data_IF_308190348151
#
_entry.id   IF_308190348151
#
_cell.length_a   1.000
_cell.length_b   1.000
_cell.length_c   1.000
_cell.angle_alpha   90.00
_cell.angle_beta   90.00
_cell.angle_gamma   90.00
#
_symmetry.space_group_name_H-M   'P 1'
#
loop_
_entity.id
_entity.type
_entity.pdbx_description
1 polymer ?
#
# COMPACT_ATOMS: atom_id res chain seq x y z
N UNK A 1 20.47 -19.11 4.99
CA UNK A 1 20.51 -17.43 5.95
C UNK A 1 21.72 -17.24 7.32
N UNK A 2 22.78 -17.43 7.71
CA UNK A 2 23.56 -17.26 9.04
C UNK A 2 23.85 -15.56 9.18
N UNK A 3 24.02 -15.01 8.11
CA UNK A 3 24.57 -13.90 8.28
C UNK A 3 23.83 -12.81 8.36
N UNK A 4 22.80 -12.87 8.15
CA UNK A 4 21.71 -11.53 8.63
C UNK A 4 21.50 -11.72 10.06
N UNK A 5 21.43 -12.62 10.87
CA UNK A 5 21.23 -12.62 12.30
C UNK A 5 21.84 -11.99 13.10
N UNK A 6 22.77 -11.50 12.59
CA UNK A 6 23.85 -10.33 13.27
C UNK A 6 23.12 -9.06 13.13
N UNK A 7 22.41 -8.37 12.03
CA UNK A 7 22.13 -7.36 12.11
C UNK A 7 20.98 -6.86 13.21
N UNK A 8 20.89 -5.50 13.23
CA UNK A 8 20.14 -4.72 14.41
C UNK A 8 18.85 -4.20 13.21
N UNK A 9 19.46 -3.56 12.46
CA UNK A 9 18.86 -3.08 11.40
C UNK A 9 19.08 -2.67 9.91
N UNK A 10 17.93 -2.70 9.03
CA UNK A 10 17.93 -3.51 7.99
C UNK A 10 17.87 -1.78 7.34
N UNK A 11 18.26 -0.57 6.36
CA UNK A 11 17.79 0.87 6.21
C UNK A 11 16.79 0.71 5.24
N UNK A 12 16.87 -0.18 3.66
CA UNK A 12 16.58 -0.34 2.71
C UNK A 12 16.41 -1.83 2.55
N UNK A 13 15.32 -2.55 2.67
CA UNK A 13 15.19 -3.68 1.86
C UNK A 13 14.24 -3.71 0.49
N UNK A 14 15.14 -4.16 -0.55
CA UNK A 14 14.38 -4.43 -2.07
C UNK A 14 14.23 -5.71 -2.50
N UNK A 15 13.41 -6.21 -2.86
CA UNK A 15 12.96 -7.76 -3.35
C UNK A 15 12.29 -7.54 -5.01
N UNK A 16 12.71 -8.26 -5.56
CA UNK A 16 11.98 -8.93 -6.58
C UNK A 16 11.46 -9.59 -7.35
N UNK A 17 10.63 -10.10 -7.73
CA UNK A 17 10.24 -11.61 -7.98
C UNK A 17 10.63 -12.54 -7.33
N UNK A 18 10.15 -12.46 -6.11
CA UNK A 18 10.42 -13.68 -5.41
C UNK A 18 9.37 -14.65 -5.68
N UNK A 19 9.66 -15.56 -6.71
CA UNK A 19 8.39 -16.73 -7.18
C UNK A 19 8.58 -17.44 -5.40
N UNK A 20 8.02 -16.93 -4.46
CA UNK A 20 7.84 -17.58 -3.14
C UNK A 20 6.66 -18.27 -3.51
N UNK A 21 7.45 -19.61 -4.75
CA UNK A 21 6.36 -20.72 -4.61
C UNK A 21 5.68 -21.17 -3.28
N UNK A 22 4.20 -21.15 -3.35
CA UNK A 22 3.31 -21.48 -2.55
C UNK A 22 2.80 -22.90 -2.42
N UNK A 23 3.21 -23.23 -3.69
CA UNK A 23 2.48 -24.20 -4.32
C UNK A 23 2.00 -25.57 -3.63
N UNK A 24 3.04 -25.64 -2.91
CA UNK A 24 3.21 -26.77 -1.50
C UNK A 24 3.23 -26.45 0.22
N UNK A 25 1.85 -25.38 -0.24
CA UNK A 25 2.10 -25.00 1.78
C UNK A 25 0.93 -25.29 2.03
N UNK A 26 -0.15 -25.24 1.28
CA UNK A 26 -1.47 -25.62 1.39
C UNK A 26 -2.07 -26.89 1.17
N UNK A 27 -2.05 -27.75 2.10
CA UNK A 27 -3.09 -28.02 2.84
C UNK A 27 -2.88 -28.40 4.70
N UNK A 28 -1.64 -28.05 4.66
CA UNK A 28 -1.32 -28.07 6.21
C UNK A 28 -0.60 -27.06 6.97
N UNK A 29 -1.44 -26.29 7.07
CA UNK A 29 -1.41 -24.84 8.36
C UNK A 29 -1.89 -25.32 9.37
N UNK A 30 -1.64 -26.61 9.77
CA UNK A 30 -1.93 -27.38 10.78
C UNK A 30 -0.50 -27.28 11.42
N UNK A 31 -0.01 -26.04 12.42
CA UNK A 31 1.12 -25.89 13.34
C UNK A 31 2.07 -26.33 13.62
N UNK A 32 3.04 -26.82 12.25
CA UNK A 32 3.96 -27.48 11.74
C UNK A 32 4.74 -27.68 11.17
N UNK A 33 5.92 -26.94 11.07
CA UNK A 33 7.09 -27.37 10.18
C UNK A 33 7.43 -25.84 9.30
N UNK A 34 7.16 -24.72 9.18
CA UNK A 34 7.98 -23.91 8.42
C UNK A 34 9.43 -23.21 9.60
N UNK A 35 10.61 -24.73 9.22
CA UNK A 35 11.77 -24.09 10.08
C UNK A 35 12.59 -23.32 9.05
N UNK A 36 12.27 -22.07 8.64
CA UNK A 36 12.93 -21.06 8.14
C UNK A 36 13.23 -20.29 9.63
N UNK A 37 14.74 -20.90 10.28
CA UNK A 37 15.23 -20.61 11.12
C UNK A 37 14.25 -20.54 12.44
N UNK A 38 13.76 -21.22 13.24
CA UNK A 38 13.78 -20.72 15.09
C UNK A 38 15.32 -21.03 15.44
N UNK A 39 15.69 -20.04 15.10
CA UNK A 39 16.62 -19.38 16.05
C UNK A 39 15.84 -18.55 16.86
N UNK A 40 16.36 -18.62 18.22
CA UNK A 40 15.31 -17.95 19.34
C UNK A 40 16.25 -16.44 19.26
N UNK A 41 15.83 -15.89 17.59
CA UNK A 41 16.13 -14.41 17.53
C UNK A 41 15.52 -13.10 18.38
N UNK A 42 15.48 -13.15 19.67
CA UNK A 42 15.38 -12.31 20.85
C UNK A 42 14.86 -11.35 20.14
N UNK A 43 15.45 -10.73 19.27
CA UNK A 43 15.07 -9.35 18.71
C UNK A 43 15.10 -9.39 17.12
N UNK A 44 14.09 -9.19 16.48
CA UNK A 44 13.67 -8.51 15.27
C UNK A 44 14.90 -7.40 14.38
N UNK A 45 14.50 -7.48 13.36
CA UNK A 45 15.76 -6.39 12.67
C UNK A 45 14.83 -5.13 12.41
N UNK A 46 14.94 -4.80 12.84
CA UNK A 46 14.43 -3.38 12.21
C UNK A 46 14.52 -2.48 10.92
N UNK A 47 13.36 -2.15 10.27
CA UNK A 47 13.45 -2.00 8.97
C UNK A 47 13.01 -0.88 8.65
N UNK A 48 13.48 0.05 8.24
CA UNK A 48 12.71 1.31 7.69
C UNK A 48 12.04 1.96 6.49
N UNK A 49 12.79 1.26 5.67
CA UNK A 49 11.95 0.92 4.53
C UNK A 49 12.15 -0.10 3.16
N UNK A 50 10.32 -0.99 2.77
CA UNK A 50 10.47 -2.16 2.42
C UNK A 50 10.25 -1.55 0.62
N UNK A 51 10.31 -2.13 -0.37
CA UNK A 51 9.93 -2.25 -1.61
C UNK A 51 10.05 -3.47 -2.20
N UNK A 52 8.59 -3.90 -2.51
CA UNK A 52 8.30 -5.25 -3.28
C UNK A 52 7.92 -5.12 -4.59
N UNK A 53 8.82 -5.41 -5.32
CA UNK A 53 8.39 -5.35 -6.75
C UNK A 53 8.04 -6.79 -7.39
N UNK A 54 7.00 -6.82 -8.24
CA UNK A 54 6.49 -8.41 -8.32
C UNK A 54 6.10 -8.24 -10.24
N UNK A 55 6.40 -9.53 -10.87
CA UNK A 55 6.14 -9.32 -12.33
C UNK A 55 4.51 -9.92 -12.65
N UNK A 56 3.47 -8.71 -13.60
CA UNK A 56 2.26 -9.20 -13.25
C UNK A 56 1.75 -10.22 -14.01
N UNK A 57 2.44 -11.30 -14.53
CA UNK A 57 2.36 -12.55 -14.82
C UNK A 57 2.21 -13.89 -13.34
N UNK A 58 2.90 -13.66 -12.75
CA UNK A 58 3.06 -14.56 -11.42
C UNK A 58 1.87 -14.26 -10.17
N UNK A 59 0.98 -14.84 -10.61
CA UNK A 59 0.29 -15.60 -9.15
C UNK A 59 1.05 -15.50 -7.59
N UNK A 60 2.02 -15.48 -7.40
CA UNK A 60 2.59 -15.95 -6.63
C UNK A 60 2.98 -14.80 -5.39
N UNK A 61 2.59 -13.99 -5.40
CA UNK A 61 3.12 -13.05 -4.46
C UNK A 61 1.93 -12.84 -3.60
N UNK A 62 1.50 -13.80 -2.59
CA UNK A 62 0.71 -13.16 -1.46
C UNK A 62 1.39 -13.74 -0.15
N UNK A 63 1.12 -13.26 1.13
CA UNK A 63 1.59 -13.29 2.25
C UNK A 63 3.07 -12.82 2.42
N UNK A 64 3.82 -11.83 1.11
CA UNK A 64 5.48 -11.84 1.25
C UNK A 64 5.59 -10.91 2.86
N UNK A 65 4.33 -10.10 3.15
CA UNK A 65 4.62 -9.06 4.34
C UNK A 65 4.90 -10.37 6.12
N UNK A 66 4.21 -11.09 5.39
CA UNK A 66 3.83 -12.21 6.29
C UNK A 66 5.51 -12.55 6.76
N UNK A 67 6.17 -13.15 5.40
CA UNK A 67 7.25 -14.18 5.40
C UNK A 67 8.54 -13.42 6.02
N UNK A 68 8.04 -11.79 5.86
CA UNK A 68 9.06 -11.13 6.43
C UNK A 68 9.03 -10.38 8.00
N UNK A 69 7.75 -10.12 8.20
CA UNK A 69 7.81 -10.50 9.47
C UNK A 69 8.40 -11.30 10.14
N UNK A 70 8.67 -12.69 10.26
CA UNK A 70 9.53 -13.66 10.95
C UNK A 70 10.63 -13.03 11.20
N UNK A 71 11.50 -12.41 10.14
CA UNK A 71 12.68 -11.99 10.50
C UNK A 71 12.62 -10.31 10.70
N UNK A 72 11.68 -9.68 10.34
CA UNK A 72 12.15 -8.16 10.51
C UNK A 72 10.65 -7.57 11.42
N UNK A 73 11.18 -7.11 12.07
CA UNK A 73 9.96 -5.48 12.84
C UNK A 73 9.62 -4.18 11.99
N UNK A 74 8.34 -4.86 11.96
CA UNK A 74 7.63 -3.74 11.07
C UNK A 74 6.89 -2.41 11.36
N UNK A 75 6.77 -1.93 12.31
CA UNK A 75 6.92 -1.22 13.78
C UNK A 75 7.46 0.13 12.91
N UNK A 76 8.50 -0.22 12.76
CA UNK A 76 9.70 0.85 12.70
C UNK A 76 10.07 1.43 11.44
N UNK A 77 8.94 1.19 10.27
CA UNK A 77 8.75 1.50 8.74
C UNK A 77 8.39 2.61 8.47
N UNK A 78 9.22 3.23 8.13
CA UNK A 78 8.69 4.63 7.49
C UNK A 78 8.45 4.72 6.53
N UNK A 79 9.00 3.50 5.33
CA UNK A 79 7.87 3.78 4.09
C UNK A 79 7.99 1.93 3.23
N UNK A 80 6.57 1.90 2.71
CA UNK A 80 6.91 0.87 1.96
C UNK A 80 5.77 0.82 0.68
N UNK A 81 6.21 0.03 -0.44
CA UNK A 81 6.51 0.27 -1.46
C UNK A 81 5.86 -1.38 -1.88
N UNK A 82 4.64 -1.44 -2.52
CA UNK A 82 4.31 -3.18 -2.86
C UNK A 82 3.64 -2.90 -4.56
N UNK A 83 4.01 -3.52 -5.55
CA UNK A 83 4.00 -3.14 -6.82
C UNK A 83 4.20 -4.78 -7.90
N UNK A 84 3.25 -4.79 -8.38
CA UNK A 84 1.86 -4.82 -8.01
C UNK A 84 1.57 -6.24 -7.37
N UNK A 85 0.78 -5.96 -6.01
CA UNK A 85 0.35 -7.05 -5.11
C UNK A 85 -1.34 -6.94 -4.78
N UNK A 86 -1.42 -8.66 -4.49
CA UNK A 86 -2.77 -8.76 -3.74
C UNK A 86 -2.52 -8.96 -2.56
N UNK A 87 -3.47 -8.11 -1.43
CA UNK A 87 -3.46 -8.26 -0.48
C UNK A 87 -4.31 -8.85 0.36
N UNK A 88 -4.09 -9.72 0.80
CA UNK A 88 -4.67 -10.99 1.81
C UNK A 88 -5.20 -9.94 3.39
N UNK A 89 -5.97 -11.27 4.04
CA UNK A 89 -6.62 -10.89 5.48
C UNK A 89 -5.04 -10.38 6.66
N UNK A 90 -4.13 -11.43 6.51
CA UNK A 90 -2.75 -11.36 6.85
C UNK A 90 -1.87 -9.90 6.25
N UNK A 91 -1.48 -9.59 5.43
CA UNK A 91 -1.12 -8.09 5.08
C UNK A 91 -1.92 -7.01 5.36
N UNK A 92 -2.78 -6.98 5.91
CA UNK A 92 -3.98 -5.81 6.24
C UNK A 92 -3.77 -5.86 8.17
N UNK A 93 -3.35 -7.38 8.63
CA UNK A 93 -3.34 -7.23 9.98
C UNK A 93 -2.12 -6.51 9.91
N UNK A 94 -1.13 -6.67 9.17
CA UNK A 94 0.20 -6.51 9.19
C UNK A 94 0.34 -5.08 8.83
N UNK A 95 -0.29 -4.49 8.35
CA UNK A 95 -0.49 -3.02 7.81
C UNK A 95 -0.38 -2.24 9.36
N UNK A 96 -1.61 -2.66 9.70
CA UNK A 96 -1.93 -2.18 10.88
C UNK A 96 -0.87 -1.78 12.13
N UNK A 97 0.11 -2.50 12.06
CA UNK A 97 0.90 -2.40 13.34
C UNK A 97 2.26 -1.58 13.16
N UNK A 98 2.20 -0.93 11.39
CA UNK A 98 2.87 0.02 10.78
C UNK A 98 2.72 1.01 11.01
N UNK A 99 3.11 1.82 12.78
CA UNK A 99 2.80 2.93 12.81
C UNK A 99 3.27 3.95 12.21
N UNK A 100 4.86 4.40 12.25
CA UNK A 100 5.65 4.97 11.55
C UNK A 100 5.87 5.43 10.37
N UNK A 101 4.73 4.47 9.21
CA UNK A 101 4.77 4.86 8.07
C UNK A 101 4.61 6.61 7.75
N UNK A 102 5.72 6.93 6.71
CA UNK A 102 5.41 8.51 6.01
C UNK A 102 5.05 8.16 4.47
N UNK A 103 5.89 7.37 3.92
CA UNK A 103 5.59 6.78 2.61
C UNK A 103 4.52 5.48 2.35
N UNK A 104 3.64 5.29 1.33
CA UNK A 104 2.85 4.47 1.47
C UNK A 104 2.59 4.61 -0.03
N UNK A 105 3.22 3.01 -0.95
CA UNK A 105 2.91 3.64 -2.71
C UNK A 105 2.58 1.87 -2.28
N UNK A 106 1.34 1.67 -3.21
CA UNK A 106 0.88 0.18 -3.34
C UNK A 106 -0.21 0.03 -5.13
N UNK A 107 0.09 -0.63 -5.28
CA UNK A 107 -0.43 -0.60 -6.67
C UNK A 107 -1.15 -1.98 -6.71
N UNK A 108 -2.12 -2.67 -7.20
CA UNK A 108 -2.99 -3.74 -6.98
C UNK A 108 -2.82 -4.72 -8.73
N UNK A 109 -2.51 -5.69 -8.34
CA UNK A 109 -2.50 -6.94 -9.46
C UNK A 109 -3.89 -6.94 -10.53
N UNK A 110 -3.45 -6.80 -11.60
CA UNK A 110 -4.06 -7.02 -12.42
C UNK A 110 -5.71 -5.99 -12.62
N UNK A 111 -5.57 -5.27 -11.66
CA UNK A 111 -7.19 -4.46 -11.35
C UNK A 111 -8.47 -5.53 -11.76
N UNK A 112 -8.09 -6.48 -10.43
CA UNK A 112 -9.33 -7.69 -10.62
C UNK A 112 -9.85 -7.42 -9.48
N UNK A 113 -8.89 -7.50 -8.15
CA UNK A 113 -8.88 -7.13 -6.73
C UNK A 113 -8.95 -5.80 -6.20
N UNK A 114 -9.96 -5.14 -5.69
CA UNK A 114 -9.65 -3.77 -5.37
C UNK A 114 -9.11 -4.21 -3.62
N UNK A 115 -8.20 -2.48 -3.70
CA UNK A 115 -7.81 -2.69 -2.04
C UNK A 115 -8.35 -2.72 -1.28
N UNK A 116 -8.70 -2.72 -0.01
CA UNK A 116 -9.40 -2.48 0.96
C UNK A 116 -9.06 -1.28 1.84
N UNK A 117 -9.07 -0.33 1.55
CA UNK A 117 -8.66 1.26 2.24
C UNK A 117 -9.25 1.16 3.47
N UNK A 118 -9.99 0.65 3.60
CA UNK A 118 -11.06 0.62 5.13
C UNK A 118 -10.13 -0.47 6.14
N UNK A 119 -10.06 -1.53 5.58
CA UNK A 119 -8.83 -2.16 6.13
C UNK A 119 -7.50 -1.98 6.45
N UNK A 120 -6.58 -1.43 5.10
CA UNK A 120 -5.37 -1.17 5.30
C UNK A 120 -5.29 0.18 6.19
N UNK A 121 -6.04 1.13 6.04
CA UNK A 121 -5.95 2.36 7.16
C UNK A 121 -7.12 2.06 8.65
N UNK A 122 -7.28 0.75 8.85
CA UNK A 122 -7.58 0.54 10.14
C UNK A 122 -6.96 1.23 11.27
N UNK A 123 -6.11 1.45 11.52
CA UNK A 123 -5.39 1.96 12.29
C UNK A 123 -5.38 3.41 12.20
N UNK A 124 -5.73 4.82 12.66
CA UNK A 124 -5.86 5.86 12.78
C UNK A 124 -4.84 6.00 13.21
N UNK A 125 -4.03 5.95 13.81
CA UNK A 125 -1.94 6.48 13.89
C UNK A 125 -1.86 7.21 12.55
N UNK A 126 -1.83 5.98 11.46
CA UNK A 126 -1.43 6.61 10.62
C UNK A 126 -2.07 7.81 9.70
N UNK A 127 -3.07 8.28 10.21
CA UNK A 127 -3.39 9.52 9.44
C UNK A 127 -2.70 11.05 10.01
N UNK A 128 -1.76 10.64 11.46
CA UNK A 128 -1.27 11.50 11.46
C UNK A 128 0.94 11.11 11.09
N UNK A 129 0.57 10.60 10.56
CA UNK A 129 2.19 10.12 10.18
C UNK A 129 2.76 9.94 8.64
N UNK A 130 1.69 9.43 7.77
CA UNK A 130 1.57 9.57 6.32
C UNK A 130 1.80 10.85 5.97
N UNK A 131 2.71 11.05 4.90
CA UNK A 131 2.83 11.92 4.25
C UNK A 131 3.06 11.91 2.74
N UNK A 132 3.04 11.18 2.10
CA UNK A 132 3.31 10.60 0.04
C UNK A 132 2.42 9.38 0.17
N UNK A 133 1.21 9.27 -0.53
CA UNK A 133 0.49 8.10 -0.37
C UNK A 133 0.50 8.19 -2.19
N UNK A 134 1.04 7.11 -2.72
CA UNK A 134 0.60 6.67 -4.22
C UNK A 134 -0.37 5.34 -4.23
N UNK A 135 -1.28 5.25 -4.78
CA UNK A 135 -2.58 4.39 -4.88
C UNK A 135 -2.97 3.94 -6.47
N UNK A 136 -2.68 2.92 -6.92
CA UNK A 136 -3.37 2.39 -8.14
C UNK A 136 -3.79 1.30 -7.94
N UNK A 137 -5.21 1.34 -8.31
CA UNK A 137 -6.38 0.25 -8.19
C UNK A 137 -7.00 0.09 -9.16
N UNK A 138 -8.17 -0.69 -9.03
CA UNK A 138 -9.17 -0.94 -9.87
C UNK A 138 -9.93 0.00 -9.70
N UNK A 139 -10.99 0.66 -8.63
CA UNK A 139 -11.57 1.27 -8.33
C UNK A 139 -11.27 2.38 -7.04
N UNK A 140 -11.94 3.07 -7.12
CA UNK A 140 -11.81 4.35 -6.35
C UNK A 140 -13.86 4.66 -5.73
N UNK A 141 -14.03 4.39 -4.46
CA UNK A 141 -15.48 4.93 -3.76
C UNK A 141 -15.56 6.15 -3.36
N UNK A 142 -16.33 6.36 -2.98
CA UNK A 142 -16.74 7.63 -2.59
C UNK A 142 -16.16 7.80 -0.81
N UNK A 143 -16.28 6.37 -0.20
CA UNK A 143 -15.84 5.86 1.25
C UNK A 143 -14.36 5.90 1.20
N UNK A 144 -13.50 5.62 0.01
CA UNK A 144 -11.96 5.24 -0.23
C UNK A 144 -11.67 6.89 -0.09
N UNK A 145 -12.39 7.96 -0.73
CA UNK A 145 -11.81 9.18 -1.10
C UNK A 145 -11.81 10.24 0.92
N UNK A 146 -13.20 9.16 1.69
CA UNK A 146 -13.51 10.07 2.64
C UNK A 146 -11.96 9.37 4.12
N UNK A 147 -11.69 7.91 3.29
CA UNK A 147 -10.13 7.90 4.33
C UNK A 147 -9.58 8.70 3.67
N UNK A 148 -9.02 8.52 2.61
CA UNK A 148 -8.64 9.53 2.70
C UNK A 148 -7.77 11.11 2.74
N UNK A 149 -9.28 11.51 2.61
CA UNK A 149 -9.30 12.90 3.85
C UNK A 149 -8.98 12.95 5.06
N UNK A 150 -8.88 12.02 5.94
CA UNK A 150 -8.46 11.64 6.93
C UNK A 150 -7.26 11.84 7.67
N UNK A 151 -6.20 12.01 6.47
CA UNK A 151 -4.83 12.48 6.56
C UNK A 151 -4.10 13.65 6.72
N UNK A 152 -4.03 13.90 8.24
CA UNK A 152 -3.72 15.68 8.33
C UNK A 152 -2.46 15.81 7.86
N UNK A 153 -1.75 15.13 7.88
CA UNK A 153 -0.08 15.58 7.07
C UNK A 153 0.23 15.16 5.51
N UNK A 154 -1.05 14.79 4.69
CA UNK A 154 -0.43 14.51 3.64
C UNK A 154 0.15 15.84 2.71
N UNK A 155 1.24 15.75 2.27
CA UNK A 155 1.34 16.42 1.72
C UNK A 155 1.35 16.31 -0.13
N UNK A 156 1.70 14.92 -0.56
CA UNK A 156 0.93 14.77 -1.74
C UNK A 156 0.64 13.17 -1.92
N UNK A 157 -0.69 13.02 -2.49
CA UNK A 157 -1.67 11.78 -3.21
C UNK A 157 -1.73 11.93 -4.33
N UNK A 158 -1.20 10.67 -4.93
CA UNK A 158 -1.62 10.30 -6.41
C UNK A 158 -2.22 8.83 -6.35
N UNK A 159 -4.06 9.66 -7.07
CA UNK A 159 -4.88 8.15 -7.46
C UNK A 159 -4.49 7.99 -8.73
N UNK A 160 -3.96 6.21 -8.96
CA UNK A 160 -4.89 5.66 -10.49
C UNK A 160 -5.68 4.65 -10.24
N UNK A 161 -6.62 4.88 -11.02
CA UNK A 161 -7.81 4.07 -10.94
C UNK A 161 -8.41 4.11 -12.70
N UNK A 162 -8.90 2.69 -12.87
CA UNK A 162 -9.67 2.11 -13.93
C UNK A 162 -11.16 2.97 -13.91
N UNK A 163 -11.94 2.98 -12.73
CA UNK A 163 -12.57 3.36 -12.43
C UNK A 163 -13.18 3.69 -11.50
N UNK A 164 -13.26 5.39 -12.13
CA UNK A 164 -13.96 6.89 -10.94
C UNK A 164 -15.10 7.54 -11.77
N UNK A 165 -16.04 7.08 -10.65
CA UNK A 165 -17.30 7.86 -11.69
C UNK A 165 -17.33 9.58 -10.72
N UNK A 166 -18.35 10.14 -11.39
CA UNK A 166 -18.64 11.90 -10.96
C UNK A 166 -18.66 11.25 -9.33
N UNK A 167 -19.68 10.70 -9.41
CA UNK A 167 -20.13 10.72 -7.98
C UNK A 167 -19.00 10.11 -6.63
N UNK A 168 -17.75 9.55 -6.78
CA UNK A 168 -16.97 9.63 -6.49
C UNK A 168 -15.99 11.15 -6.48
N UNK A 169 -15.80 11.22 -7.63
CA UNK A 169 -14.89 12.40 -7.65
C UNK A 169 -15.35 13.77 -7.31
N UNK A 170 -16.49 14.02 -7.18
CA UNK A 170 -17.41 14.95 -6.40
C UNK A 170 -16.77 15.19 -4.93
N UNK A 171 -16.56 14.21 -3.93
CA UNK A 171 -16.50 14.17 -3.23
C UNK A 171 -15.03 14.54 -2.19
N UNK A 172 -14.00 14.65 -4.22
CA UNK A 172 -12.58 14.91 -3.76
C UNK A 172 -12.78 16.61 -3.86
N UNK A 173 -12.41 17.30 -2.59
CA UNK A 173 -12.72 18.83 -2.35
C UNK A 173 -11.22 19.30 -1.73
N UNK A 174 -10.74 20.71 -2.39
CA UNK A 174 -10.24 21.16 -2.03
C UNK A 174 -9.77 21.72 -0.65
N UNK A 175 -10.61 21.34 0.13
CA UNK A 175 -11.20 21.91 1.60
C UNK A 175 -10.25 20.84 2.50
N UNK A 176 -10.62 19.54 1.93
CA UNK A 176 -9.80 18.52 2.48
C UNK A 176 -8.38 18.53 2.19
N UNK A 177 -7.90 18.62 1.48
CA UNK A 177 -6.77 18.63 0.46
C UNK A 177 -5.96 19.98 0.13
N UNK A 178 -5.97 20.56 1.42
CA UNK A 178 -5.51 21.95 1.14
C UNK A 178 -3.96 22.23 0.70
N UNK A 179 -3.25 21.46 1.44
CA UNK A 179 -1.56 22.13 1.44
C UNK A 179 -1.39 20.34 0.95
N UNK A 180 -1.87 19.34 0.16
CA UNK A 180 -2.34 18.25 -0.42
C UNK A 180 -1.60 18.18 -2.11
N UNK A 181 -0.86 18.12 -2.59
CA UNK A 181 -0.52 17.80 -4.24
C UNK A 181 -1.73 16.32 -4.43
N UNK A 182 -2.41 17.19 -4.80
CA UNK A 182 -3.35 16.02 -5.47
C UNK A 182 -2.98 15.63 -7.25
N UNK A 183 -3.12 14.86 -7.01
CA UNK A 183 -2.49 14.07 -8.79
C UNK A 183 -3.68 13.15 -9.23
N UNK A 184 -4.55 13.24 -10.18
CA UNK A 184 -5.06 11.79 -10.58
C UNK A 184 -4.61 11.37 -11.65
N UNK A 185 -4.06 10.09 -11.74
CA UNK A 185 -2.89 9.44 -12.92
C UNK A 185 -3.64 8.78 -14.23
N UNK A 186 -4.76 8.12 -13.76
CA UNK A 186 -5.62 7.22 -14.60
C UNK A 186 -6.99 7.53 -13.86
N UNK A 187 -8.15 7.84 -14.68
CA UNK A 187 -8.12 7.97 -16.24
C UNK A 187 -7.35 9.58 -16.60
N UNK A 188 -6.78 9.47 -17.36
CA UNK A 188 -5.88 10.50 -18.04
C UNK A 188 -7.42 11.79 -18.10
N UNK A 189 -6.72 13.07 -18.35
CA UNK A 189 -7.66 14.13 -18.74
C UNK A 189 -8.48 14.07 -19.94
N UNK A 190 -7.86 13.02 -20.68
CA UNK A 190 -8.47 13.18 -22.36
C UNK A 190 -9.59 11.91 -21.59
N UNK A 191 -9.45 11.06 -20.85
CA UNK A 191 -10.26 9.79 -20.80
C UNK A 191 -11.26 9.96 -19.89
N UNK A 192 -11.37 10.86 -19.08
CA UNK A 192 -12.15 11.44 -18.01
C UNK A 192 -13.83 12.34 -18.67
N UNK A 193 -14.70 12.01 -17.83
CA UNK A 193 -16.06 12.80 -18.49
C UNK A 193 -15.95 14.43 -18.26
N UNK A 194 -16.49 14.99 -19.09
CA UNK A 194 -16.25 16.58 -18.67
C UNK A 194 -16.91 17.42 -17.54
N UNK A 195 -17.27 16.32 -17.23
CA UNK A 195 -18.33 16.68 -15.36
C UNK A 195 -17.20 16.40 -14.59
N UNK A 196 -16.31 15.16 -14.27
CA UNK A 196 -14.91 15.25 -13.62
C UNK A 196 -13.95 16.35 -13.81
N UNK A 197 -13.53 16.46 -15.36
CA UNK A 197 -12.56 17.33 -16.03
C UNK A 197 -13.31 18.97 -15.17
N UNK A 198 -14.32 19.15 -15.30
CA UNK A 198 -15.31 20.75 -14.64
C UNK A 198 -14.77 20.84 -13.41
N UNK A 199 -15.13 19.69 -12.68
CA UNK A 199 -15.30 19.61 -11.33
C UNK A 199 -13.73 19.43 -10.57
N UNK A 200 -13.27 19.42 -11.11
CA UNK A 200 -11.33 19.25 -10.62
C UNK A 200 -10.88 20.54 -11.04
N UNK A 201 -10.99 20.93 -12.28
CA UNK A 201 -10.89 22.70 -12.05
C UNK A 201 -11.49 23.38 -11.76
N UNK A 202 -12.18 23.35 -10.84
CA UNK A 202 -12.83 24.26 -10.13
C UNK A 202 -12.19 23.88 -8.69
N UNK A 203 -12.10 22.61 -8.33
CA UNK A 203 -11.35 22.68 -7.14
C UNK A 203 -10.16 22.96 -6.97
N UNK A 204 -9.14 22.24 -7.74
CA UNK A 204 -7.64 22.69 -8.03
C UNK A 204 -6.83 23.62 -8.55
N UNK A 205 -7.16 23.50 -9.94
CA UNK A 205 -6.58 24.14 -11.16
C UNK A 205 -6.95 24.10 -12.58
N UNK A 206 -7.28 25.13 -12.85
CA UNK A 206 -7.87 25.34 -14.76
C UNK A 206 -6.89 23.91 -15.06
N UNK A 207 -7.49 23.25 -15.95
CA UNK A 207 -6.68 22.06 -16.66
C UNK A 207 -5.98 21.18 -16.18
N UNK A 208 -6.89 20.83 -15.08
CA UNK A 208 -6.37 19.61 -14.06
C UNK A 208 -5.68 18.46 -14.61
N UNK A 209 -4.92 18.12 -14.76
CA UNK A 209 -4.03 17.05 -15.88
C UNK A 209 -4.69 15.57 -15.42
#
# INVERSE_FOLDING_TARGET
>A
MIYLAKFRSVSNLKIYNTGMMLENLYPRFSKHNFKFVKKNISKKIFLKKLEIIAWTSLLYMKNCLFFLSEAYDLVELESISLNPCELTEIDYVLFCKMIKLKVVKIESFGKINNIDLKKLFSNSALFNTVIVMNISVREITSDDIRILSSFKNLMSLSISSEKIDFMTIKNIKRKYFLTTKFILKEPNRENRSNEINEHLDSEFMFSFP
#
